data_IF_603273267721
#
_entry.id   IF_603273267721
#
_cell.length_a   1.000
_cell.length_b   1.000
_cell.length_c   1.000
_cell.angle_alpha   90.00
_cell.angle_beta   90.00
_cell.angle_gamma   90.00
#
_symmetry.space_group_name_H-M   'P 1'
#
loop_
_entity.id
_entity.type
_entity.pdbx_description
1 polymer ?
#
# COMPACT_ATOMS: atom_id res chain seq x y z
N UNK A 1 1.77 -8.15 -14.49
CA UNK A 1 2.01 -6.55 -14.00
C UNK A 1 0.40 -5.83 -14.47
N UNK A 2 -0.34 -5.61 -14.03
CA UNK A 2 -0.75 -5.11 -12.56
C UNK A 2 -2.47 -4.67 -12.43
N UNK A 3 -3.20 -5.73 -13.15
CA UNK A 3 -4.95 -5.41 -12.74
C UNK A 3 -5.20 -5.13 -12.00
N UNK A 4 -4.49 -4.87 -10.26
CA UNK A 4 -4.79 -4.55 -9.13
C UNK A 4 -4.50 -3.07 -9.15
N UNK A 5 -3.36 -2.56 -10.07
CA UNK A 5 -2.71 -1.15 -10.06
C UNK A 5 -3.68 -0.35 -10.59
N UNK A 6 -4.17 -0.80 -12.26
CA UNK A 6 -5.02 -0.44 -13.06
C UNK A 6 -6.63 -0.01 -12.56
N UNK A 7 -7.32 -1.20 -11.67
CA UNK A 7 -7.96 -0.52 -11.08
C UNK A 7 -8.16 0.37 -10.04
N UNK A 8 -7.31 0.28 -9.55
CA UNK A 8 -6.90 1.71 -8.60
C UNK A 8 -6.87 3.00 -9.19
N UNK A 9 -6.22 2.92 -10.11
CA UNK A 9 -6.42 4.10 -10.81
C UNK A 9 -7.48 4.52 -11.88
N UNK A 10 -8.36 3.34 -12.43
CA UNK A 10 -9.66 3.76 -12.77
C UNK A 10 -10.68 3.79 -11.93
N UNK A 11 -10.47 3.82 -10.58
CA UNK A 11 -11.27 4.16 -9.96
C UNK A 11 -11.11 5.49 -8.78
N UNK A 12 -9.66 5.82 -9.01
CA UNK A 12 -8.99 7.43 -9.19
C UNK A 12 -9.56 8.29 -10.07
N UNK A 13 -9.39 7.87 -11.55
CA UNK A 13 -9.95 8.60 -12.47
C UNK A 13 -11.50 9.32 -12.96
N UNK A 14 -12.55 7.91 -11.98
CA UNK A 14 -13.56 8.05 -11.22
C UNK A 14 -14.55 8.11 -10.81
N UNK A 15 -13.75 8.04 -9.45
CA UNK A 15 -13.83 8.87 -8.37
C UNK A 15 -12.96 8.67 -7.25
N UNK A 16 -12.68 9.97 -7.30
CA UNK A 16 -11.37 10.02 -6.13
C UNK A 16 -11.71 10.33 -4.76
N UNK A 17 -13.02 10.56 -4.45
CA UNK A 17 -13.38 10.22 -3.01
C UNK A 17 -13.96 9.37 -2.43
N UNK A 18 -13.90 8.20 -3.41
CA UNK A 18 -14.29 6.38 -3.34
C UNK A 18 -13.47 6.15 -1.51
N UNK A 19 -14.54 5.87 -1.21
CA UNK A 19 -13.82 5.07 0.24
C UNK A 19 -12.96 3.56 -0.01
N UNK A 20 -13.21 3.59 -1.17
CA UNK A 20 -12.85 2.08 -1.46
C UNK A 20 -11.07 2.40 -2.11
N UNK A 21 -10.68 3.29 -2.38
CA UNK A 21 -9.57 3.92 -2.65
C UNK A 21 -8.65 4.01 -1.24
N UNK A 22 -9.54 4.97 -0.20
CA UNK A 22 -8.58 5.31 0.75
C UNK A 22 -8.17 3.97 1.22
N UNK A 23 -9.22 3.12 1.34
CA UNK A 23 -9.01 1.63 1.75
C UNK A 23 -8.31 0.63 1.52
N UNK A 24 -7.78 0.36 0.36
CA UNK A 24 -6.90 -0.10 -0.94
C UNK A 24 -5.84 0.77 -0.55
N UNK A 25 -5.26 1.86 -0.71
CA UNK A 25 -4.30 2.73 -0.29
C UNK A 25 -4.02 2.44 1.27
N UNK A 26 -4.68 2.25 1.96
CA UNK A 26 -4.16 1.73 3.39
C UNK A 26 -3.86 0.08 3.61
N UNK A 27 -4.48 -0.38 3.00
CA UNK A 27 -3.96 -1.67 2.79
C UNK A 27 -2.76 -1.98 2.13
N UNK A 28 -2.45 -1.21 1.22
CA UNK A 28 -1.08 -1.36 -0.06
C UNK A 28 0.15 -1.12 1.25
N UNK A 29 -0.44 0.32 2.04
CA UNK A 29 0.32 0.70 3.39
C UNK A 29 0.99 -0.29 4.19
N UNK A 30 -0.13 -1.19 4.73
CA UNK A 30 -0.30 -1.91 5.68
C UNK A 30 1.07 -2.71 5.24
N UNK A 31 0.86 -3.73 4.00
CA UNK A 31 1.17 -4.93 3.42
C UNK A 31 3.20 -4.20 3.04
N UNK A 32 3.41 -2.75 3.06
CA UNK A 32 4.51 -2.17 2.66
C UNK A 32 5.46 -2.44 3.41
N UNK A 33 4.78 -1.96 4.92
CA UNK A 33 5.47 -2.05 6.05
C UNK A 33 6.02 -3.53 7.03
N UNK A 34 4.49 -4.79 6.56
CA UNK A 34 4.95 -5.83 6.99
C UNK A 34 6.19 -6.32 5.84
N UNK A 35 6.12 -6.09 4.57
CA UNK A 35 7.06 -6.25 3.61
C UNK A 35 8.49 -6.06 4.32
N UNK A 36 8.31 -4.59 4.05
CA UNK A 36 10.12 -3.99 4.96
C UNK A 36 10.73 -5.16 6.04
N UNK A 37 9.53 -4.84 7.04
CA UNK A 37 10.06 -5.64 8.16
C UNK A 37 10.71 -7.37 7.44
N UNK A 38 10.07 -8.09 6.68
CA UNK A 38 10.43 -9.37 6.51
C UNK A 38 11.73 -8.99 5.26
N UNK A 39 12.44 -7.66 4.96
CA UNK A 39 13.11 -7.28 4.03
C UNK A 39 14.47 -7.03 5.00
N UNK A 40 14.25 -6.59 6.45
CA UNK A 40 15.02 -6.11 6.75
C UNK A 40 15.88 -7.52 7.23
N UNK A 41 15.26 -8.89 8.02
CA UNK A 41 15.73 -10.22 8.19
C UNK A 41 16.19 -10.38 6.95
N UNK A 42 16.36 -10.60 5.38
CA UNK A 42 16.77 -10.39 4.19
C UNK A 42 18.27 -9.97 3.97
N UNK A 43 17.85 -8.88 4.79
CA UNK A 43 19.30 -7.66 4.50
C UNK A 43 20.54 -8.29 5.34
N UNK A 44 19.96 -8.69 7.22
CA UNK A 44 21.16 -8.99 7.94
C UNK A 44 21.52 -10.42 7.17
N UNK A 45 21.42 -11.36 6.66
CA UNK A 45 21.46 -12.39 5.92
C UNK A 45 22.13 -12.77 4.75
N UNK A 46 22.13 -11.63 3.73
CA UNK A 46 22.84 -11.28 2.40
C UNK A 46 24.32 -10.81 2.52
N UNK A 47 24.67 -11.98 1.79
CA UNK A 47 26.36 -11.55 1.42
C UNK A 47 26.44 -11.10 -0.07
N UNK A 48 25.80 -11.03 -0.77
CA UNK A 48 25.69 -10.76 -1.95
C UNK A 48 25.54 -9.26 -2.39
N UNK A 49 26.66 -8.70 -2.62
CA UNK A 49 26.48 -6.54 -2.73
C UNK A 49 25.30 -6.45 -3.51
N UNK A 50 25.22 -6.99 -4.77
CA UNK A 50 23.85 -6.90 -5.91
C UNK A 50 22.72 -7.00 -5.13
N UNK A 51 22.68 -7.66 -4.78
CA UNK A 51 21.40 -8.84 -3.71
C UNK A 51 21.29 -7.23 -2.44
N UNK A 52 22.21 -6.90 -1.71
CA UNK A 52 22.52 -6.09 -1.13
C UNK A 52 21.50 -4.56 -1.26
N UNK A 53 21.89 -4.45 -2.70
CA UNK A 53 21.59 -2.92 -3.30
C UNK A 53 20.08 -3.41 -3.80
N UNK A 54 19.89 -4.27 -4.35
CA UNK A 54 18.33 -4.82 -5.07
C UNK A 54 17.16 -4.64 -3.52
N UNK A 55 17.71 -5.21 -2.52
CA UNK A 55 16.75 -5.10 -0.90
C UNK A 55 16.68 -3.75 -0.98
N UNK A 56 18.00 -2.76 -0.92
CA UNK A 56 18.19 -1.43 -0.36
C UNK A 56 17.05 -0.61 -1.12
N UNK A 57 17.03 -0.86 -2.94
CA UNK A 57 16.04 -0.08 -3.77
C UNK A 57 14.48 -0.81 -3.25
N UNK A 58 14.40 -1.93 -2.74
CA UNK A 58 13.53 -2.07 -3.08
C UNK A 58 12.33 -1.49 -1.37
N UNK A 59 13.46 -1.42 -0.23
CA UNK A 59 13.44 -0.89 0.55
C UNK A 59 13.24 0.62 0.56
N UNK A 60 13.44 1.35 -0.11
CA UNK A 60 13.30 2.70 -0.41
C UNK A 60 11.88 3.20 -0.94
N UNK A 61 11.58 1.77 -2.28
CA UNK A 61 10.43 2.00 -2.72
C UNK A 61 8.89 1.64 -1.95
N UNK A 62 9.35 0.88 -0.76
CA UNK A 62 8.41 0.67 -0.13
C UNK A 62 8.14 1.83 0.89
N UNK A 63 9.18 2.82 1.58
CA UNK A 63 9.28 3.71 2.41
C UNK A 63 8.76 4.74 1.34
N UNK A 64 8.68 4.97 0.28
CA UNK A 64 7.52 6.01 -0.57
C UNK A 64 6.26 5.97 -0.58
N UNK A 65 5.81 4.33 -0.38
CA UNK A 65 4.47 4.04 -0.59
C UNK A 65 3.86 4.37 1.43
N UNK A 66 5.12 4.31 2.14
CA UNK A 66 4.31 4.16 3.78
C UNK A 66 4.06 5.85 3.80
N UNK A 67 5.19 6.69 3.29
CA UNK A 67 4.86 8.10 3.19
C UNK A 67 4.00 8.89 2.55
N UNK A 68 3.23 8.14 1.41
CA UNK A 68 2.22 8.24 0.57
C UNK A 68 1.01 8.11 1.24
N UNK A 69 1.20 6.88 1.66
CA UNK A 69 -0.16 6.72 2.86
C UNK A 69 -0.07 7.12 4.18
N UNK A 70 0.83 7.86 4.55
CA UNK A 70 0.55 8.75 5.85
C UNK A 70 0.05 10.37 5.33
N UNK A 71 -0.14 10.70 4.16
CA UNK A 71 -1.12 11.46 3.65
C UNK A 71 -2.17 11.65 3.10
N UNK A 72 -2.68 10.49 3.64
CA UNK A 72 -4.08 9.63 3.25
C UNK A 72 -5.15 10.12 3.78
N UNK A 73 -6.10 10.82 3.48
CA UNK A 73 -7.36 11.39 4.65
C UNK A 73 -7.91 10.75 5.70
N UNK A 74 -8.23 10.88 6.64
CA UNK A 74 -8.96 10.09 7.89
C UNK A 74 -10.00 9.61 6.59
N UNK A 75 -10.67 8.00 7.34
CA UNK A 75 -11.18 6.75 6.79
C UNK A 75 -12.77 7.99 6.92
N UNK A 76 -13.33 8.18 6.08
CA UNK A 76 -14.71 8.86 6.16
C UNK A 76 -15.24 7.72 6.56
N UNK A 77 -16.10 7.85 7.86
CA UNK A 77 -17.27 7.20 8.17
C UNK A 77 -18.26 6.88 7.65
N UNK A 78 -18.45 6.52 6.09
CA UNK A 78 -19.04 5.67 5.85
C UNK A 78 -18.93 4.17 5.53
N UNK A 79 -18.92 3.48 6.43
CA UNK A 79 -18.87 1.73 6.54
C UNK A 79 -19.82 1.87 7.73
N UNK A 80 -21.21 2.06 6.62
CA UNK A 80 -21.86 1.57 8.16
C UNK A 80 -23.74 2.02 8.10
N UNK A 81 -23.80 2.24 6.90
CA UNK A 81 -25.53 2.60 6.85
C UNK A 81 -25.70 1.96 5.31
N UNK A 82 -26.89 1.50 5.26
CA UNK A 82 -27.50 0.58 4.18
C UNK A 82 -27.38 -0.69 3.85
N UNK A 83 -28.33 -1.82 3.90
CA UNK A 83 -29.37 -2.36 4.62
C UNK A 83 -29.62 -2.56 5.19
N UNK A 84 -30.95 -2.23 6.09
CA UNK A 84 -31.49 -3.45 7.41
C UNK A 84 -32.76 -3.73 6.36
N UNK A 85 -32.77 -4.87 6.25
CA UNK A 85 -34.40 -5.49 5.84
C UNK A 85 -35.24 -5.44 4.49
N UNK A 86 -36.02 -6.12 4.21
CA UNK A 86 -37.29 -7.21 5.19
C UNK A 86 -36.83 -8.05 6.06
#
# INVERSE_FOLDING_TARGET
>A
MDEAITNIDDVSRRDEKSPLLSRSLRKLTAASSRYLTQLDVLKTQTKNDDELAAIELVADNANEIIEAGKKLPAASADEGQKKKKP
#
